data_IF_791926580164
#
_entry.id   IF_791926580164
#
_cell.length_a   1.000
_cell.length_b   1.000
_cell.length_c   1.000
_cell.angle_alpha   90.00
_cell.angle_beta   90.00
_cell.angle_gamma   90.00
#
_symmetry.space_group_name_H-M   'P 1'
#
loop_
_entity.id
_entity.type
_entity.pdbx_description
1 polymer ?
#
# COMPACT_ATOMS: atom_id res chain seq x y z
N UNK A 1 -2.12 -8.26 17.13
CA UNK A 1 -1.46 -7.19 17.12
C UNK A 1 -1.10 -6.15 15.83
N UNK A 2 -0.97 -4.71 16.40
CA UNK A 2 -1.41 -3.71 15.44
C UNK A 2 0.76 -4.00 14.38
N UNK A 3 0.12 -4.08 12.98
CA UNK A 3 1.25 -4.52 12.46
C UNK A 3 2.42 -3.21 12.33
N UNK A 4 2.08 -1.99 13.01
CA UNK A 4 3.07 -0.86 13.00
C UNK A 4 4.26 -1.44 14.62
N UNK A 5 3.33 -2.33 15.48
CA UNK A 5 4.03 -3.20 16.28
C UNK A 5 5.34 -4.23 15.87
N UNK A 6 4.48 -5.06 15.27
CA UNK A 6 5.00 -5.79 14.82
C UNK A 6 6.24 -5.46 13.62
N UNK A 7 5.98 -4.54 12.74
CA UNK A 7 7.12 -4.02 12.20
C UNK A 7 8.64 -3.24 13.45
N UNK A 8 7.60 -2.60 14.13
CA UNK A 8 8.99 -2.10 15.13
C UNK A 8 9.37 -3.20 16.38
N UNK A 9 9.28 -4.68 16.49
CA UNK A 9 9.85 -5.25 17.03
C UNK A 9 10.70 -6.24 15.95
N UNK A 10 11.00 -6.40 14.86
CA UNK A 10 11.08 -6.57 13.99
C UNK A 10 12.34 -5.86 13.79
N UNK A 11 11.91 -4.39 13.72
CA UNK A 11 13.14 -3.51 13.70
C UNK A 11 14.50 -3.91 15.08
N UNK A 12 13.44 -4.07 16.21
CA UNK A 12 14.45 -4.37 17.22
C UNK A 12 15.29 -5.45 16.93
N UNK A 13 14.21 -6.92 16.51
CA UNK A 13 14.77 -7.92 16.00
C UNK A 13 16.43 -7.43 15.54
N UNK A 14 16.54 -6.92 14.08
CA UNK A 14 17.27 -6.26 13.27
C UNK A 14 18.16 -5.39 14.40
N UNK A 15 18.28 -4.66 14.97
CA UNK A 15 18.67 -3.71 15.32
C UNK A 15 19.70 -4.31 16.77
N UNK A 16 19.15 -5.43 17.12
CA UNK A 16 19.84 -6.20 18.09
C UNK A 16 20.73 -7.22 17.70
N UNK A 17 20.85 -7.63 16.84
CA UNK A 17 21.81 -8.36 15.79
C UNK A 17 22.89 -7.72 15.16
N UNK A 18 22.34 -6.15 15.05
CA UNK A 18 23.95 -5.21 14.48
C UNK A 18 24.49 -4.92 15.62
N UNK A 19 24.63 -5.07 17.03
CA UNK A 19 24.89 -4.85 17.71
C UNK A 19 25.74 -5.28 19.08
N UNK A 20 24.92 -6.49 19.08
CA UNK A 20 25.73 -7.52 19.86
C UNK A 20 26.79 -8.94 19.94
N UNK A 21 27.77 -8.84 19.98
CA UNK A 21 28.41 -9.34 19.80
C UNK A 21 28.51 -10.89 20.90
N UNK A 22 28.43 -11.74 19.94
CA UNK A 22 28.35 -12.98 20.85
C UNK A 22 27.61 -13.23 22.63
N UNK A 23 26.86 -14.05 22.46
CA UNK A 23 26.48 -14.99 23.95
C UNK A 23 27.42 -15.41 24.26
N UNK A 24 27.41 -15.70 26.36
CA UNK A 24 28.29 -16.22 26.89
C UNK A 24 27.37 -17.60 27.46
N UNK A 25 27.56 -18.42 26.53
CA UNK A 25 27.49 -20.08 27.06
C UNK A 25 27.44 -20.97 25.79
N UNK A 26 28.45 -21.39 25.62
CA UNK A 26 28.68 -22.41 24.94
C UNK A 26 30.23 -23.47 24.94
N UNK A 27 30.47 -24.38 25.79
CA UNK A 27 31.08 -24.98 26.15
C UNK A 27 32.23 -25.28 24.94
N UNK A 28 33.24 -25.03 25.58
CA UNK A 28 34.65 -25.78 24.59
C UNK A 28 34.93 -26.81 24.53
N UNK A 29 34.38 -27.69 23.42
CA UNK A 29 35.04 -29.18 23.47
C UNK A 29 36.58 -28.82 22.71
N UNK A 30 37.67 -29.35 23.35
CA UNK A 30 38.95 -29.24 22.82
C UNK A 30 39.15 -29.99 21.22
N UNK A 31 39.57 -29.05 20.56
CA UNK A 31 39.94 -29.54 18.99
C UNK A 31 41.25 -30.28 19.04
N UNK A 32 41.08 -31.18 18.16
CA UNK A 32 42.38 -31.75 17.82
C UNK A 32 43.27 -30.47 17.31
N UNK A 33 44.96 -30.80 17.23
CA UNK A 33 45.90 -30.13 16.98
C UNK A 33 45.93 -30.43 15.74
N UNK A 34 45.58 -29.59 14.78
CA UNK A 34 45.75 -29.56 12.66
C UNK A 34 46.89 -28.75 12.65
N UNK A 35 47.80 -29.36 12.25
CA UNK A 35 49.26 -28.66 11.94
C UNK A 35 48.98 -27.35 11.00
N UNK A 36 48.93 -26.32 11.68
CA UNK A 36 48.74 -25.11 10.73
C UNK A 36 49.85 -25.17 9.51
N UNK A 37 48.98 -24.78 7.98
CA UNK A 37 50.16 -24.43 6.74
C UNK A 37 50.36 -22.70 6.77
N UNK A 38 51.75 -22.15 7.08
CA UNK A 38 52.39 -20.78 7.46
C UNK A 38 51.28 -20.16 6.62
N UNK A 39 50.53 -18.93 7.50
CA UNK A 39 50.17 -17.43 6.89
C UNK A 39 50.76 -16.80 5.93
N UNK A 40 51.94 -16.93 5.76
CA UNK A 40 52.81 -16.40 4.59
C UNK A 40 52.27 -16.47 2.86
N UNK A 41 51.60 -17.85 3.00
CA UNK A 41 51.48 -18.62 1.78
C UNK A 41 50.27 -18.12 0.90
N UNK A 42 49.42 -17.72 1.61
CA UNK A 42 47.80 -17.34 0.92
C UNK A 42 47.95 -16.40 1.29
N UNK A 43 48.48 -14.70 2.26
CA UNK A 43 48.82 -13.46 1.36
C UNK A 43 49.57 -13.47 0.14
N UNK A 44 50.22 -13.58 -0.40
CA UNK A 44 51.20 -13.85 -1.30
C UNK A 44 50.66 -14.27 -2.46
N UNK A 45 49.70 -15.41 -2.56
CA UNK A 45 48.35 -15.76 -3.61
C UNK A 45 47.50 -14.65 -3.88
N UNK A 46 46.79 -13.90 -3.24
CA UNK A 46 45.75 -13.22 -3.39
C UNK A 46 46.24 -11.80 -3.66
N UNK A 47 47.55 -11.27 -4.01
CA UNK A 47 48.59 -10.18 -4.39
C UNK A 47 48.31 -10.26 -5.97
N UNK A 48 48.91 -11.60 -6.22
CA UNK A 48 49.36 -12.10 -7.62
C UNK A 48 47.95 -11.85 -8.72
N UNK A 49 47.01 -12.14 -8.05
CA UNK A 49 45.64 -12.48 -8.97
C UNK A 49 45.33 -11.44 -9.25
N UNK A 50 45.22 -9.97 -8.15
CA UNK A 50 45.15 -8.41 -8.18
C UNK A 50 45.47 -8.12 -8.99
N UNK A 51 46.73 -8.57 -9.10
CA UNK A 51 48.10 -7.47 -10.46
C UNK A 51 47.16 -7.94 -12.06
N UNK A 52 47.32 -9.49 -12.25
CA UNK A 52 46.91 -9.53 -13.27
C UNK A 52 45.59 -9.71 -13.76
N UNK A 53 44.49 -9.25 -12.78
CA UNK A 53 43.07 -8.58 -13.26
C UNK A 53 43.23 -7.20 -13.40
N UNK A 54 43.99 -6.79 -13.47
CA UNK A 54 43.70 -5.01 -13.27
C UNK A 54 44.93 -4.88 -14.81
N UNK A 55 46.31 -5.97 -15.04
CA UNK A 55 46.43 -5.90 -16.03
C UNK A 55 45.62 -5.95 -17.03
N UNK A 56 44.81 -7.36 -17.16
CA UNK A 56 43.92 -7.19 -17.98
C UNK A 56 42.83 -6.13 -18.20
N UNK A 57 41.96 -5.98 -17.30
CA UNK A 57 41.50 -5.28 -17.42
C UNK A 57 41.39 -3.67 -18.35
N UNK A 58 43.27 -3.25 -18.40
CA UNK A 58 43.59 -2.21 -19.17
C UNK A 58 43.34 -2.64 -20.61
N UNK A 59 43.99 -3.74 -20.89
CA UNK A 59 43.93 -4.06 -22.49
C UNK A 59 43.15 -4.26 -23.19
N UNK A 60 41.75 -4.99 -22.20
CA UNK A 60 40.33 -5.14 -23.10
C UNK A 60 39.56 -4.24 -23.04
N UNK A 61 39.50 -3.24 -22.34
CA UNK A 61 38.11 -2.06 -22.23
C UNK A 61 37.67 -1.61 -23.66
N UNK A 62 36.95 -1.74 -24.37
CA UNK A 62 36.73 -0.57 -25.57
C UNK A 62 36.35 0.94 -24.78
N UNK A 63 37.19 1.74 -25.54
CA UNK A 63 37.10 2.86 -25.31
C UNK A 63 35.72 3.50 -25.97
N UNK A 64 34.89 4.10 -24.98
CA UNK A 64 33.55 4.62 -25.34
C UNK A 64 33.55 5.59 -26.40
N UNK A 65 33.34 5.22 -27.60
CA UNK A 65 33.64 6.08 -28.98
C UNK A 65 31.94 7.22 -28.60
N UNK A 66 32.87 8.73 -28.87
CA UNK A 66 32.02 9.69 -28.52
C UNK A 66 31.59 9.88 -29.92
N UNK A 67 30.27 9.46 -30.08
CA UNK A 67 29.35 10.07 -31.33
C UNK A 67 29.88 11.82 -31.02
N UNK A 68 29.95 12.41 -32.37
CA UNK A 68 29.38 14.01 -32.44
C UNK A 68 28.03 14.59 -31.70
N UNK A 69 27.86 15.17 -31.47
CA UNK A 69 26.64 15.72 -30.57
C UNK A 69 25.45 16.46 -31.57
N UNK A 70 24.67 16.15 -32.18
CA UNK A 70 23.85 17.17 -33.14
C UNK A 70 23.94 18.08 -33.20
N UNK A 71 24.10 19.29 -34.24
CA UNK A 71 23.93 20.52 -34.31
C UNK A 71 22.66 21.17 -33.80
N UNK A 72 22.51 21.82 -32.88
CA UNK A 72 21.14 22.44 -32.40
C UNK A 72 21.10 23.46 -33.48
N UNK A 73 20.10 23.58 -33.77
CA UNK A 73 19.21 24.67 -34.78
C UNK A 73 19.35 25.97 -33.70
N UNK A 74 19.45 27.25 -34.49
CA UNK A 74 19.04 28.26 -33.16
C UNK A 74 17.44 28.57 -33.12
N UNK A 75 16.77 28.66 -31.88
CA UNK A 75 15.22 28.92 -32.40
C UNK A 75 15.12 29.91 -32.69
N UNK A 76 13.79 30.57 -33.00
CA UNK A 76 13.92 31.97 -33.51
C UNK A 76 13.13 32.99 -31.85
N UNK A 77 13.24 34.00 -32.11
CA UNK A 77 13.06 34.74 -30.75
C UNK A 77 11.54 35.10 -30.84
N UNK A 78 11.35 35.26 -29.83
CA UNK A 78 9.89 35.90 -29.61
C UNK A 78 9.94 37.37 -30.01
N UNK A 79 8.67 37.44 -31.51
CA UNK A 79 8.38 38.84 -31.52
C UNK A 79 7.23 39.24 -30.50
N UNK A 80 7.78 40.78 -29.63
CA UNK A 80 6.91 40.96 -28.79
C UNK A 80 6.19 41.74 -30.00
N UNK A 81 4.84 41.46 -29.97
CA UNK A 81 3.49 42.24 -30.78
C UNK A 81 2.94 42.97 -29.45
N UNK A 82 3.23 43.79 -29.49
CA UNK A 82 2.39 45.33 -28.66
C UNK A 82 0.56 45.04 -28.93
N UNK A 83 0.14 44.71 -27.86
CA UNK A 83 -1.24 44.79 -27.86
C UNK A 83 -1.61 46.15 -27.33
N UNK A 84 -2.51 46.49 -28.33
CA UNK A 84 -3.05 47.89 -28.84
C UNK A 84 -4.41 48.22 -27.61
N UNK A 85 -4.21 48.87 -26.72
CA UNK A 85 -5.18 49.55 -24.94
C UNK A 85 -6.09 48.64 -25.87
N UNK A 86 -7.07 48.93 -24.03
CA UNK A 86 -8.86 48.65 -24.64
C UNK A 86 -9.34 49.48 -24.61
N UNK A 87 -10.37 49.58 -25.39
CA UNK A 87 -11.54 50.76 -26.08
C UNK A 87 -12.73 50.21 -24.93
N UNK A 88 -12.82 50.98 -24.22
CA UNK A 88 -14.04 51.65 -23.51
C UNK A 88 -15.40 51.41 -24.29
N UNK A 89 -16.23 50.17 -23.59
CA UNK A 89 -17.89 50.29 -24.07
C UNK A 89 -18.50 49.91 -22.40
N UNK A 90 -20.06 50.15 -22.70
CA UNK A 90 -20.92 50.58 -21.93
C UNK A 90 -21.43 49.94 -21.39
N UNK A 91 -21.99 50.18 -19.64
CA UNK A 91 -22.79 48.60 -18.85
C UNK A 91 -24.14 48.66 -19.89
N UNK A 92 -25.02 47.65 -19.23
CA UNK A 92 -26.34 46.88 -19.79
C UNK A 92 -27.58 47.20 -19.91
N UNK A 93 -28.12 46.83 -20.93
CA UNK A 93 -29.96 47.33 -20.88
C UNK A 93 -30.21 45.96 -20.14
N UNK A 94 -31.34 45.67 -19.68
CA UNK A 94 -32.01 44.69 -19.17
C UNK A 94 -32.85 43.97 -19.46
N UNK A 95 -32.83 42.74 -19.98
CA UNK A 95 -33.45 41.74 -20.80
C UNK A 95 -35.32 41.38 -19.54
N UNK A 96 -36.16 41.68 -20.16
CA UNK A 96 -37.25 41.86 -19.72
C UNK A 96 -37.73 40.08 -18.93
N UNK A 97 -38.19 39.80 -17.03
CA UNK A 97 -38.45 38.35 -17.33
C UNK A 97 -39.95 38.22 -17.37
N UNK A 98 -39.98 36.90 -18.61
CA UNK A 98 -41.53 36.61 -18.63
C UNK A 98 -41.99 35.47 -17.64
N UNK A 99 -43.13 35.60 -17.52
CA UNK A 99 -43.86 34.04 -16.16
C UNK A 99 -44.02 33.36 -17.34
N UNK A 100 -43.98 32.01 -16.55
CA UNK A 100 -44.52 31.00 -16.81
C UNK A 100 -46.25 30.74 -16.99
N UNK A 101 -47.16 30.14 -18.17
CA UNK A 101 -48.13 30.16 -18.08
C UNK A 101 -48.58 28.47 -17.67
N UNK A 102 -49.76 28.19 -17.26
CA UNK A 102 -50.08 26.81 -16.43
C UNK A 102 -50.79 25.58 -17.41
N UNK A 103 -51.00 24.89 -16.67
CA UNK A 103 -51.83 23.99 -16.66
C UNK A 103 -52.62 23.06 -17.96
N UNK A 104 -52.40 21.66 -18.14
CA UNK A 104 -53.74 20.82 -18.54
C UNK A 104 -53.57 19.49 -18.60
N UNK A 105 -54.16 18.84 -17.34
CA UNK A 105 -54.81 17.53 -17.39
C UNK A 105 -56.03 18.02 -17.64
N UNK A 106 -56.83 17.08 -17.79
CA UNK A 106 -56.89 15.19 -18.09
C UNK A 106 -57.79 14.34 -18.95
N UNK A 107 -57.67 13.72 -19.17
CA UNK A 107 -58.74 12.78 -20.11
C UNK A 107 -58.57 11.10 -19.20
N UNK A 108 -59.75 10.80 -18.52
CA UNK A 108 -59.88 9.82 -18.38
C UNK A 108 -60.95 8.46 -18.87
N UNK A 109 -60.32 7.46 -19.38
CA UNK A 109 -61.06 6.15 -19.54
C UNK A 109 -62.15 6.06 -20.74
N UNK A 110 -62.60 4.71 -20.65
CA UNK A 110 -62.84 2.92 -19.80
C UNK A 110 -62.15 1.93 -20.58
N UNK A 111 -61.98 1.49 -19.93
CA UNK A 111 -62.85 -0.44 -18.94
C UNK A 111 -63.01 -1.52 -20.28
N UNK A 112 -62.07 -2.54 -20.13
CA UNK A 112 -63.53 -3.78 -20.65
C UNK A 112 -61.94 -4.97 -19.79
N UNK A 113 -62.16 -5.46 -18.44
CA UNK A 113 -63.21 -6.60 -17.96
C UNK A 113 -62.63 -7.82 -18.62
N UNK A 114 -61.76 -8.40 -17.88
CA UNK A 114 -62.40 -9.95 -17.21
C UNK A 114 -61.28 -10.53 -16.40
N UNK A 115 -61.47 -11.58 -15.31
CA UNK A 115 -61.27 -12.35 -14.85
C UNK A 115 -61.52 -13.68 -15.09
N UNK A 116 -60.13 -14.68 -14.63
CA UNK A 116 -60.97 -15.58 -14.16
C UNK A 116 -59.16 -16.57 -13.19
N UNK A 117 -59.66 -17.22 -12.22
CA UNK A 117 -58.85 -17.83 -11.21
C UNK A 117 -58.60 -19.01 -11.44
N UNK A 118 -57.87 -19.79 -9.93
CA UNK A 118 -56.82 -20.63 -10.49
C UNK A 118 -57.16 -21.95 -10.54
N UNK A 119 -55.92 -23.03 -11.20
CA UNK A 119 -55.71 -24.74 -10.63
C UNK A 119 -54.10 -25.22 -10.19
N UNK A 120 -53.97 -25.19 -9.35
CA UNK A 120 -53.04 -26.60 -8.44
C UNK A 120 -51.62 -26.76 -9.22
N UNK A 121 -51.07 -27.15 -8.02
CA UNK A 121 -50.32 -28.41 -8.05
C UNK A 121 -49.83 -29.64 -8.75
N UNK A 122 -48.45 -29.63 -8.62
CA UNK A 122 -47.88 -30.69 -9.31
C UNK A 122 -45.97 -30.48 -8.04
N UNK A 123 -46.12 -31.45 -7.14
CA UNK A 123 -45.00 -31.89 -6.51
C UNK A 123 -44.57 -33.49 -7.27
N UNK A 124 -43.25 -33.02 -7.51
CA UNK A 124 -42.27 -34.34 -8.05
C UNK A 124 -40.81 -34.19 -7.67
N UNK A 125 -40.17 -34.80 -6.79
CA UNK A 125 -38.92 -35.70 -6.56
C UNK A 125 -37.97 -35.26 -7.19
N UNK A 126 -36.41 -34.67 -6.55
CA UNK A 126 -35.31 -35.62 -5.57
C UNK A 126 -34.96 -36.88 -6.75
N UNK A 127 -33.99 -36.25 -7.43
CA UNK A 127 -32.44 -37.15 -8.07
C UNK A 127 -31.90 -36.86 -7.66
N UNK A 128 -30.52 -36.80 -7.21
CA UNK A 128 -29.33 -37.15 -7.11
C UNK A 128 -28.48 -38.25 -8.03
N UNK A 129 -27.99 -37.51 -8.76
CA UNK A 129 -26.09 -38.56 -8.29
C UNK A 129 -24.95 -37.68 -9.24
N UNK A 130 -23.61 -37.64 -8.80
CA UNK A 130 -22.51 -36.74 -8.94
C UNK A 130 -22.29 -37.64 -10.10
N UNK A 131 -20.68 -36.72 -10.67
CA UNK A 131 -20.51 -37.27 -11.65
C UNK A 131 -19.18 -36.41 -11.84
N UNK A 132 -18.23 -36.43 -11.07
CA UNK A 132 -16.81 -36.50 -10.94
C UNK A 132 -16.35 -35.28 -12.48
N UNK A 133 -15.36 -34.37 -11.49
CA UNK A 133 -14.06 -33.94 -11.93
C UNK A 133 -13.41 -33.90 -13.11
N UNK A 134 -13.05 -32.37 -13.67
CA UNK A 134 -11.52 -32.29 -14.21
C UNK A 134 -11.55 -30.73 -14.78
N UNK A 135 -10.46 -29.99 -14.45
CA UNK A 135 -9.88 -29.14 -15.23
C UNK A 135 -9.91 -28.50 -16.18
N UNK A 136 -10.02 -26.91 -16.02
CA UNK A 136 -9.34 -26.51 -17.43
C UNK A 136 -9.48 -24.79 -16.41
N UNK A 137 -8.32 -24.42 -15.71
CA UNK A 137 -7.84 -23.27 -15.04
C UNK A 137 -7.38 -22.28 -16.48
N UNK A 138 -7.95 -21.71 -16.90
CA UNK A 138 -7.63 -20.45 -18.21
C UNK A 138 -7.21 -19.43 -17.94
N UNK A 139 -6.45 -18.41 -18.15
CA UNK A 139 -5.65 -17.10 -17.30
C UNK A 139 -6.90 -16.15 -18.39
N UNK A 140 -8.21 -15.80 -18.07
CA UNK A 140 -8.84 -14.76 -18.82
C UNK A 140 -7.94 -12.81 -18.76
N UNK A 141 -6.78 -13.22 -19.01
CA UNK A 141 -6.05 -11.74 -19.41
C UNK A 141 -7.07 -10.86 -20.40
N UNK A 142 -7.20 -9.45 -19.91
CA UNK A 142 -7.71 -8.57 -20.68
C UNK A 142 -9.47 -8.59 -21.36
N UNK A 143 -10.18 -7.63 -20.28
CA UNK A 143 -10.99 -6.70 -21.03
C UNK A 143 -11.15 -5.48 -19.81
N UNK A 144 -10.76 -4.56 -19.86
CA UNK A 144 -11.22 -3.61 -19.34
C UNK A 144 -11.20 -2.34 -20.07
N UNK A 145 -12.79 -2.54 -20.38
CA UNK A 145 -13.06 -1.22 -21.63
C UNK A 145 -13.06 0.09 -20.16
N UNK A 146 -12.31 1.02 -21.02
CA UNK A 146 -12.57 2.52 -19.90
C UNK A 146 -14.31 3.20 -20.24
N UNK A 147 -14.43 2.83 -18.79
CA UNK A 147 -16.14 3.70 -19.03
C UNK A 147 -15.92 5.06 -18.33
N UNK A 148 -15.41 5.92 -18.84
CA UNK A 148 -15.51 7.77 -18.17
C UNK A 148 -16.85 8.10 -18.53
N UNK A 149 -17.38 8.55 -17.12
CA UNK A 149 -18.63 9.54 -17.27
C UNK A 149 -20.01 8.84 -17.03
N UNK A 150 -20.16 8.38 -16.56
CA UNK A 150 -21.57 8.57 -15.80
C UNK A 150 -21.60 7.88 -14.31
N UNK A 151 -21.41 8.93 -13.11
CA UNK A 151 -22.04 7.95 -11.92
C UNK A 151 -23.12 8.79 -12.05
N UNK A 152 -23.76 7.57 -11.01
CA UNK A 152 -25.43 7.39 -10.60
C UNK A 152 -26.27 6.77 -11.79
N UNK A 153 -25.48 5.10 -11.30
CA UNK A 153 -26.94 4.12 -12.05
C UNK A 153 -26.40 2.50 -12.60
N UNK A 154 -25.72 2.07 -11.64
CA UNK A 154 -24.92 0.56 -12.11
C UNK A 154 -25.52 0.02 -11.59
N UNK A 155 -26.10 -1.58 -12.46
CA UNK A 155 -27.28 -1.87 -13.22
C UNK A 155 -27.67 -2.56 -11.27
N UNK A 156 -28.96 -3.28 -11.52
CA UNK A 156 -29.52 -3.88 -10.29
C UNK A 156 -28.80 -5.18 -10.67
N UNK A 157 -28.29 -5.61 -11.40
CA UNK A 157 -27.47 -7.35 -12.26
C UNK A 157 -26.02 -6.97 -10.89
N UNK A 158 -25.45 -6.07 -10.94
CA UNK A 158 -23.79 -6.35 -10.25
C UNK A 158 -24.24 -6.19 -8.50
N UNK A 159 -25.33 -5.40 -8.20
CA UNK A 159 -26.01 -5.81 -6.92
C UNK A 159 -26.80 -6.92 -6.78
N UNK A 160 -27.21 -7.50 -7.79
CA UNK A 160 -27.48 -8.89 -7.57
C UNK A 160 -26.79 -9.86 -7.58
N UNK A 161 -25.63 -9.84 -8.55
CA UNK A 161 -24.68 -11.13 -8.10
C UNK A 161 -23.82 -10.99 -6.61
N UNK A 162 -23.99 -9.57 -6.26
CA UNK A 162 -23.26 -9.04 -4.82
C UNK A 162 -23.99 -10.34 -3.96
N UNK A 163 -25.29 -10.23 -4.11
CA UNK A 163 -25.97 -10.46 -3.01
C UNK A 163 -26.06 -11.83 -2.89
N UNK A 164 -25.89 -13.12 -4.00
CA UNK A 164 -26.22 -13.82 -4.28
C UNK A 164 -24.67 -14.55 -4.21
N UNK A 165 -23.61 -14.03 -4.33
CA UNK A 165 -22.53 -14.07 -3.44
C UNK A 165 -22.50 -14.14 -1.64
N UNK A 166 -23.04 -13.73 -1.29
CA UNK A 166 -23.06 -13.20 0.49
C UNK A 166 -24.00 -14.35 0.29
N UNK A 167 -24.83 -14.64 -0.05
CA UNK A 167 -25.85 -15.59 0.33
C UNK A 167 -25.04 -17.27 -0.10
N UNK A 168 -24.19 -17.66 -0.82
CA UNK A 168 -23.34 -18.78 -1.34
C UNK A 168 -22.21 -18.31 -0.34
N UNK A 169 -21.73 -16.99 0.39
CA UNK A 169 -20.81 -17.25 1.83
C UNK A 169 -21.76 -17.94 3.04
N UNK A 170 -22.78 -17.89 3.49
CA UNK A 170 -23.50 -17.93 4.24
C UNK A 170 -23.86 -19.79 4.12
N UNK A 171 -23.99 -20.12 3.09
CA UNK A 171 -23.72 -21.56 2.98
C UNK A 171 -22.96 -22.19 2.89
N UNK A 172 -21.47 -21.67 2.70
CA UNK A 172 -20.50 -22.11 2.41
C UNK A 172 -19.80 -22.27 1.48
N UNK A 173 -20.26 -22.02 0.01
CA UNK A 173 -20.19 -21.93 -0.97
C UNK A 173 -19.13 -21.29 -1.70
N UNK A 174 -18.04 -20.87 -0.75
CA UNK A 174 -17.05 -20.31 -1.03
C UNK A 174 -16.42 -19.95 -2.63
N UNK A 175 -16.23 -20.88 -3.66
CA UNK A 175 -15.99 -20.82 -4.72
C UNK A 175 -17.03 -20.10 -5.90
N UNK A 176 -18.56 -20.63 -5.35
CA UNK A 176 -19.48 -19.77 -6.46
C UNK A 176 -19.74 -18.33 -5.71
N UNK A 177 -19.52 -18.33 -4.42
CA UNK A 177 -19.10 -16.71 -4.27
C UNK A 177 -18.15 -15.77 -4.94
N UNK A 178 -16.67 -16.58 -4.67
CA UNK A 178 -15.97 -15.78 -5.80
C UNK A 178 -15.98 -15.48 -7.54
N UNK A 179 -16.59 -16.49 -7.68
CA UNK A 179 -17.04 -16.20 -9.17
C UNK A 179 -18.31 -15.18 -9.01
N UNK A 180 -19.12 -15.34 -8.15
CA UNK A 180 -20.39 -13.86 -8.28
C UNK A 180 -20.01 -12.42 -8.20
N UNK A 181 -18.69 -12.68 -6.85
CA UNK A 181 -18.19 -11.18 -6.31
C UNK A 181 -17.54 -10.94 -8.32
N UNK A 182 -16.60 -11.77 -8.68
CA UNK A 182 -15.48 -11.20 -10.18
C UNK A 182 -17.26 -10.69 -11.15
N UNK A 183 -18.34 -11.64 -11.29
CA UNK A 183 -19.03 -10.94 -12.09
C UNK A 183 -19.61 -9.94 -11.49
N UNK A 184 -20.01 -9.21 -10.45
CA UNK A 184 -20.48 -7.71 -9.80
C UNK A 184 -19.14 -7.12 -10.21
N UNK A 185 -17.98 -7.17 -10.44
CA UNK A 185 -17.09 -6.28 -10.79
C UNK A 185 -16.55 -6.34 -11.84
N UNK A 186 -17.48 -7.28 -12.52
CA UNK A 186 -17.16 -7.13 -14.06
C UNK A 186 -18.04 -6.11 -14.83
N UNK A 187 -19.38 -6.25 -14.09
CA UNK A 187 -20.49 -5.43 -14.43
C UNK A 187 -20.67 -3.43 -13.67
N UNK A 188 -19.73 -3.66 -12.90
CA UNK A 188 -19.59 -2.71 -12.10
C UNK A 188 -18.07 -2.32 -11.68
N UNK A 189 -16.61 -2.58 -11.90
CA UNK A 189 -15.74 -2.04 -11.37
C UNK A 189 -16.00 -1.11 -9.91
N UNK A 190 -16.70 -0.49 -9.94
CA UNK A 190 -16.70 0.58 -8.45
C UNK A 190 -17.39 0.11 -7.66
N UNK A 191 -18.16 -1.02 -7.09
CA UNK A 191 -18.70 -1.97 -6.19
C UNK A 191 -17.76 -1.68 -5.69
N UNK A 192 -17.45 -0.96 -4.18
CA UNK A 192 -16.83 -1.49 -3.39
C UNK A 192 -17.43 -2.07 -2.34
N UNK A 193 -18.46 -2.57 -1.73
CA UNK A 193 -18.99 -4.13 -0.77
C UNK A 193 -17.63 -5.47 -1.55
N UNK A 194 -18.35 -5.25 -2.54
CA UNK A 194 -18.16 -6.19 -3.81
C UNK A 194 -16.50 -6.61 -3.78
N UNK A 195 -15.65 -5.49 -3.98
CA UNK A 195 -14.31 -5.60 -4.23
C UNK A 195 -13.52 -6.04 -2.40
N UNK A 196 -14.39 -5.29 -1.56
CA UNK A 196 -13.26 -5.44 -0.65
C UNK A 196 -14.35 -7.02 -0.13
N UNK A 197 -15.35 -7.77 -0.22
CA UNK A 197 -15.72 -8.66 0.21
C UNK A 197 -14.52 -9.75 -0.60
N UNK A 198 -14.22 -9.42 -1.75
CA UNK A 198 -13.20 -9.91 -2.66
C UNK A 198 -11.82 -10.39 -2.40
N UNK A 199 -11.72 -9.68 -1.55
CA UNK A 199 -10.11 -9.13 -1.42
C UNK A 199 -10.05 -9.47 -0.10
N UNK A 200 -11.16 -10.09 0.57
CA UNK A 200 -11.25 -10.63 2.13
C UNK A 200 -10.96 -12.24 2.07
N UNK A 201 -12.11 -12.85 1.32
CA UNK A 201 -12.12 -13.75 0.50
C UNK A 201 -10.60 -14.77 -0.09
N UNK A 202 -10.32 -13.87 -0.69
CA UNK A 202 -8.70 -14.08 -1.26
C UNK A 202 -7.60 -14.19 -0.51
N UNK A 203 -7.67 -13.39 0.69
CA UNK A 203 -6.71 -13.48 1.68
C UNK A 203 -7.01 -14.35 2.66
N UNK A 204 -8.27 -14.97 2.78
CA UNK A 204 -8.23 -16.14 3.38
C UNK A 204 -8.03 -17.52 3.18
N UNK A 205 -8.32 -17.63 1.60
CA UNK A 205 -7.47 -18.76 0.74
C UNK A 205 -6.42 -18.13 0.29
N UNK A 206 -5.63 -17.83 1.01
CA UNK A 206 -3.97 -17.69 0.49
C UNK A 206 -3.44 -17.14 -0.67
N UNK A 207 -4.45 -16.32 -1.42
CA UNK A 207 -4.26 -15.88 -2.80
C UNK A 207 -3.88 -14.17 -2.50
N UNK A 208 -2.79 -13.52 -2.20
CA UNK A 208 -2.54 -12.68 -1.62
C UNK A 208 -2.22 -11.60 -3.08
N UNK A 209 -1.31 -12.03 -4.21
CA UNK A 209 -0.86 -11.45 -5.19
C UNK A 209 -2.20 -10.74 -5.63
N UNK A 210 -3.77 -11.57 -5.94
CA UNK A 210 -5.05 -11.41 -6.35
C UNK A 210 -5.62 -10.35 -5.63
N UNK A 211 -5.18 -10.18 -4.36
CA UNK A 211 -6.11 -9.34 -3.41
C UNK A 211 -5.06 -8.20 -3.63
N UNK A 212 -4.28 -8.18 -3.67
CA UNK A 212 -2.98 -7.04 -4.01
C UNK A 212 -3.63 -6.37 -5.81
N UNK A 213 -3.47 -7.35 -6.73
CA UNK A 213 -4.40 -6.82 -7.88
C UNK A 213 -6.06 -6.09 -8.06
N UNK A 214 -6.38 -6.60 -7.11
CA UNK A 214 -8.01 -6.25 -6.72
C UNK A 214 -7.63 -4.55 -5.78
N UNK A 215 -6.78 -4.67 -5.60
CA UNK A 215 -6.48 -3.26 -4.27
C UNK A 215 -6.17 -2.26 -5.50
N UNK A 216 -5.22 -2.74 -6.05
CA UNK A 216 -4.49 -2.02 -7.14
C UNK A 216 -5.44 -1.19 -8.11
N UNK A 217 -6.56 -2.09 -8.60
CA UNK A 217 -7.70 -1.40 -9.37
C UNK A 217 -8.32 -0.71 -8.90
N UNK A 218 -8.36 -1.09 -7.68
CA UNK A 218 -9.27 -0.15 -6.47
C UNK A 218 -9.06 1.55 -6.89
N UNK A 219 -7.71 1.56 -6.46
CA UNK A 219 -6.95 2.47 -6.19
C UNK A 219 -6.80 3.58 -7.79
N UNK A 220 -6.82 2.33 -8.72
CA UNK A 220 -6.92 3.33 -10.24
C UNK A 220 -8.00 3.62 -10.37
N UNK A 221 -9.03 2.98 -9.75
CA UNK A 221 -10.33 3.67 -10.06
C UNK A 221 -10.98 5.14 -9.17
N UNK A 222 -10.34 4.57 -8.23
CA UNK A 222 -10.54 5.88 -6.95
C UNK A 222 -9.54 6.25 -5.97
N UNK A 223 -8.52 7.00 -6.25
CA UNK A 223 -7.38 7.47 -5.30
C UNK A 223 -7.45 7.78 -3.98
N UNK A 224 -8.79 8.00 -3.77
CA UNK A 224 -9.38 8.54 -2.60
C UNK A 224 -9.90 7.64 -1.03
N UNK A 225 -9.39 6.27 -1.25
CA UNK A 225 -9.48 5.60 -0.33
C UNK A 225 -8.06 5.08 0.48
N UNK A 226 -7.84 5.91 1.60
CA UNK A 226 -6.43 5.56 2.12
C UNK A 226 -7.04 4.22 2.74
N UNK A 227 -7.52 3.22 3.50
CA UNK A 227 -7.87 2.17 4.22
C UNK A 227 -7.46 1.30 3.19
N UNK A 228 -7.82 1.19 2.17
CA UNK A 228 -7.50 0.18 0.75
C UNK A 228 -5.93 0.46 0.22
N UNK A 229 -5.11 1.66 0.64
CA UNK A 229 -3.97 1.91 0.23
C UNK A 229 -3.03 1.23 1.27
N UNK A 230 -3.80 1.47 2.44
CA UNK A 230 -2.78 0.70 3.99
C UNK A 230 -3.09 -0.80 3.61
N UNK A 231 -4.60 -1.23 3.19
CA UNK A 231 -4.18 -2.78 3.06
C UNK A 231 -3.28 -2.94 1.68
N UNK A 232 -3.15 -2.56 0.60
CA UNK A 232 -2.13 -2.94 -0.22
C UNK A 232 -0.84 -2.81 -0.03
N UNK A 233 -0.51 -1.87 0.60
CA UNK A 233 0.84 -1.05 1.34
C UNK A 233 1.40 -2.75 1.91
N UNK A 234 0.46 -2.86 3.40
CA UNK A 234 0.58 -4.29 4.47
C UNK A 234 0.97 -5.35 3.17
N UNK A 235 -0.10 -5.36 2.33
CA UNK A 235 0.62 -6.64 1.64
C UNK A 235 1.63 -6.58 0.92
N UNK A 236 2.29 -5.61 0.45
CA UNK A 236 3.23 -5.22 -0.61
C UNK A 236 4.54 -5.08 1.03
N UNK A 237 4.22 -4.76 2.42
CA UNK A 237 5.02 -4.95 3.11
C UNK A 237 5.92 -6.70 3.36
N UNK A 238 4.51 -7.15 3.62
CA UNK A 238 5.01 -9.02 3.57
C UNK A 238 5.41 -9.45 2.76
N UNK A 239 5.27 -9.06 1.05
CA UNK A 239 5.98 -9.70 0.22
C UNK A 239 7.38 -8.85 -0.66
N UNK A 240 7.56 -7.61 -0.11
CA UNK A 240 8.68 -7.18 -0.59
C UNK A 240 8.50 -6.61 -1.79
N UNK A 241 7.07 -5.92 -1.90
CA UNK A 241 6.66 -5.40 -3.10
C UNK A 241 6.97 -3.77 -2.69
N UNK A 242 6.44 -2.67 -3.42
CA UNK A 242 6.92 -0.92 -4.04
C UNK A 242 5.58 -0.25 -2.76
N UNK A 243 5.55 -0.95 -1.40
CA UNK A 243 4.61 -0.16 -0.14
C UNK A 243 4.61 1.27 -0.24
N UNK A 244 5.73 1.90 -0.37
CA UNK A 244 6.39 3.26 0.00
C UNK A 244 5.18 4.02 -1.33
N UNK A 245 5.54 3.35 -2.40
CA UNK A 245 5.12 4.30 -3.61
C UNK A 245 3.56 4.84 -3.47
N UNK A 246 3.00 2.97 -3.28
CA UNK A 246 1.59 3.32 -2.98
C UNK A 246 1.14 4.21 -1.80
N UNK A 247 1.91 4.31 -0.24
CA UNK A 247 1.73 5.11 0.26
C UNK A 247 2.35 6.50 0.28
N UNK A 248 3.15 6.93 -0.86
CA UNK A 248 3.17 8.03 -1.08
C UNK A 248 2.19 9.16 -2.06
N UNK A 249 1.73 7.76 -3.15
CA UNK A 249 0.57 8.63 -3.97
C UNK A 249 -0.64 8.78 -3.55
N UNK A 250 -1.09 8.22 -2.51
CA UNK A 250 -2.58 7.76 -1.81
C UNK A 250 -2.21 8.91 -0.33
N UNK A 251 -1.44 9.34 0.15
CA UNK A 251 -1.02 10.04 1.48
C UNK A 251 -1.73 12.17 1.14
N UNK A 252 -1.91 12.50 -0.29
CA UNK A 252 -2.94 13.68 -0.13
C UNK A 252 -4.47 13.34 0.07
N UNK A 253 -4.82 12.04 0.24
CA UNK A 253 -6.11 11.49 0.36
C UNK A 253 -6.18 11.11 1.96
N UNK A 254 -4.75 11.24 2.57
CA UNK A 254 -4.78 10.60 4.00
C UNK A 254 -4.64 11.77 5.22
N UNK A 255 -4.70 13.19 4.65
CA UNK A 255 -3.91 14.20 5.11
C UNK A 255 -3.75 14.44 6.68
N UNK A 256 -5.21 13.94 7.42
CA UNK A 256 -5.93 13.63 8.94
C UNK A 256 -5.70 12.70 9.45
N UNK A 257 -5.07 11.77 8.81
CA UNK A 257 -4.73 10.29 9.26
C UNK A 257 -3.65 9.82 10.15
N UNK A 258 -3.72 9.92 11.29
CA UNK A 258 -2.46 9.80 12.00
C UNK A 258 -1.84 8.47 12.16
N UNK A 259 -2.98 7.13 12.05
CA UNK A 259 -2.13 5.90 12.03
C UNK A 259 -1.70 5.73 10.59
N UNK A 260 -2.13 6.46 9.15
CA UNK A 260 -1.72 6.21 7.67
C UNK A 260 -0.23 6.93 7.83
N UNK A 261 0.14 8.02 8.52
CA UNK A 261 1.64 8.68 8.76
C UNK A 261 2.52 7.33 9.86
N UNK A 262 2.02 7.55 10.50
CA UNK A 262 2.57 6.35 11.65
C UNK A 262 3.38 5.03 10.69
N UNK A 263 2.26 5.23 9.58
CA UNK A 263 2.92 3.41 8.86
C UNK A 263 3.73 3.67 7.95
N UNK A 264 3.41 4.72 7.09
CA UNK A 264 4.61 5.50 5.99
C UNK A 264 5.76 5.46 6.92
N UNK A 265 5.41 6.04 7.86
CA UNK A 265 6.70 6.34 9.20
C UNK A 265 7.14 4.67 9.00
N UNK A 266 7.00 3.58 9.86
CA UNK A 266 7.31 2.59 9.47
C UNK A 266 7.84 1.47 8.33
N UNK A 267 6.88 1.86 7.40
CA UNK A 267 7.57 1.61 6.34
C UNK A 267 9.06 2.28 5.64
N UNK A 268 9.19 3.87 5.99
CA UNK A 268 10.37 4.77 5.60
C UNK A 268 11.56 3.48 6.39
N UNK A 269 10.82 3.81 7.99
CA UNK A 269 12.36 3.16 8.94
C UNK A 269 12.74 1.69 8.66
N UNK A 270 11.82 0.63 7.82
CA UNK A 270 12.26 -0.54 7.06
C UNK A 270 13.68 -0.45 6.09
N UNK A 271 13.18 0.92 4.86
CA UNK A 271 13.86 1.42 4.06
C UNK A 271 14.97 2.33 4.66
N UNK A 272 15.75 2.41 5.57
CA UNK A 272 16.53 2.94 6.41
C UNK A 272 16.74 4.95 6.29
N UNK A 273 15.48 4.94 5.93
CA UNK A 273 14.83 6.38 5.16
C UNK A 273 14.72 7.55 6.88
N UNK A 274 15.32 7.23 7.84
CA UNK A 274 15.25 8.04 9.12
C UNK A 274 14.85 8.96 9.78
N UNK A 275 15.13 10.19 8.69
CA UNK A 275 14.78 11.16 9.30
C UNK A 275 13.73 11.40 8.19
N UNK A 276 12.81 11.14 7.39
CA UNK A 276 11.98 11.64 6.68
C UNK A 276 10.83 10.38 7.57
N UNK A 277 11.18 9.22 8.45
CA UNK A 277 10.23 8.58 9.01
C UNK A 277 10.27 9.47 10.33
N UNK A 278 11.33 9.92 11.00
CA UNK A 278 10.69 10.58 11.92
C UNK A 278 9.95 12.00 11.77
N UNK A 279 9.67 12.74 11.05
CA UNK A 279 9.18 13.74 10.20
C UNK A 279 7.36 12.95 9.87
N UNK A 280 7.20 11.72 9.61
CA UNK A 280 6.14 11.60 9.52
C UNK A 280 5.29 11.18 10.98
N UNK A 281 6.06 10.14 11.37
CA UNK A 281 5.70 10.12 13.13
C UNK A 281 5.91 11.18 13.90
N UNK A 282 6.44 12.65 13.93
CA UNK A 282 6.29 13.61 14.49
C UNK A 282 4.76 14.31 13.94
N UNK A 283 4.14 14.22 12.22
CA UNK A 283 2.78 14.36 11.97
C UNK A 283 1.58 13.36 12.47
N UNK A 284 2.15 12.12 13.19
CA UNK A 284 1.10 11.11 13.72
C UNK A 284 1.33 11.93 14.66
N UNK A 285 1.98 11.96 15.30
CA UNK A 285 1.98 12.46 16.86
C UNK A 285 1.04 13.80 17.29
N UNK A 286 1.05 14.66 16.65
CA UNK A 286 0.39 15.97 16.44
C UNK A 286 -1.23 15.37 16.67
N UNK A 287 -1.66 13.92 15.81
CA UNK A 287 -3.38 13.94 16.29
C UNK A 287 -3.38 13.39 17.45
N UNK A 288 -2.29 12.09 17.52
CA UNK A 288 -2.39 11.26 18.93
C UNK A 288 -0.93 11.78 19.46
N UNK A 289 -0.82 12.63 20.20
CA UNK A 289 -0.14 12.71 21.72
C UNK A 289 0.39 11.87 22.44
N UNK A 290 -0.38 10.90 22.88
CA UNK A 290 -0.50 10.06 24.14
C UNK A 290 -0.23 8.48 23.26
N UNK A 291 -0.01 8.52 22.00
CA UNK A 291 0.58 7.34 21.38
C UNK A 291 1.89 7.10 21.82
N UNK A 292 2.34 5.74 22.28
CA UNK A 292 3.62 5.27 23.22
C UNK A 292 4.22 4.79 21.80
N UNK A 293 3.59 3.95 21.05
CA UNK A 293 3.82 3.45 20.01
C UNK A 293 4.71 4.23 18.93
N UNK A 294 4.01 4.97 19.08
CA UNK A 294 4.65 6.23 17.82
C UNK A 294 5.57 7.02 18.40
N UNK A 295 5.64 7.15 19.42
CA UNK A 295 6.72 7.86 20.05
C UNK A 295 8.10 6.87 20.39
N UNK A 296 7.86 5.68 20.59
CA UNK A 296 8.95 4.84 20.69
C UNK A 296 9.88 4.67 19.12
N UNK A 297 8.27 4.59 17.88
CA UNK A 297 9.16 4.40 16.36
C UNK A 297 9.76 5.53 15.95
N UNK A 298 9.13 7.16 16.42
CA UNK A 298 10.09 8.68 16.60
C UNK A 298 11.36 8.42 16.83
N UNK A 299 11.66 7.73 18.48
CA UNK A 299 12.81 7.37 19.00
C UNK A 299 13.95 6.27 18.38
N UNK A 300 13.24 5.55 18.40
CA UNK A 300 14.25 4.63 16.84
C UNK A 300 14.90 5.21 15.54
N UNK A 301 13.53 6.36 14.98
CA UNK A 301 14.10 7.13 14.08
C UNK A 301 14.92 7.88 14.02
N UNK A 302 14.81 8.68 15.03
CA UNK A 302 16.07 9.89 15.79
C UNK A 302 17.31 9.16 15.99
N UNK A 303 17.35 8.35 16.96
CA UNK A 303 18.55 7.25 16.86
C UNK A 303 19.77 6.94 15.95
N UNK A 304 18.36 6.16 14.51
CA UNK A 304 19.08 6.21 13.35
C UNK A 304 19.47 7.17 12.63
N UNK A 305 19.06 8.53 13.05
CA UNK A 305 19.15 9.66 12.06
C UNK A 305 20.50 10.10 13.33
N UNK A 306 20.71 10.08 13.67
CA UNK A 306 22.38 10.59 14.65
C UNK A 306 21.63 11.22 15.42
N UNK A 307 20.31 11.86 15.84
CA UNK A 307 19.61 12.98 16.75
C UNK A 307 19.48 12.08 18.40
N UNK A 308 20.77 11.94 18.89
CA UNK A 308 20.17 11.15 20.44
C UNK A 308 19.71 11.76 21.55
N UNK A 309 19.56 12.78 21.48
CA UNK A 309 19.42 13.97 22.34
C UNK A 309 17.55 13.77 21.76
N UNK A 310 17.20 14.22 20.92
CA UNK A 310 15.91 14.18 20.25
C UNK A 310 15.53 12.97 20.62
N UNK A 311 15.72 11.80 20.41
CA UNK A 311 16.03 10.51 20.61
C UNK A 311 15.44 9.87 21.98
N UNK A 312 16.22 10.47 23.11
CA UNK A 312 16.43 9.86 24.18
C UNK A 312 14.72 10.88 24.66
N UNK A 313 14.44 11.92 24.71
CA UNK A 313 13.14 12.88 24.60
C UNK A 313 12.21 11.77 24.36
N UNK A 314 11.80 11.55 22.50
CA UNK A 314 10.98 10.79 22.25
C UNK A 314 10.29 9.34 22.96
N UNK A 315 11.98 9.12 23.62
CA UNK A 315 11.45 7.63 24.27
C UNK A 315 11.34 8.17 25.48
N UNK A 316 11.52 8.90 26.34
CA UNK A 316 10.88 9.61 27.80
C UNK A 316 9.77 9.76 27.42
N UNK A 317 8.91 10.21 26.71
CA UNK A 317 7.54 10.65 26.26
C UNK A 317 6.92 9.06 25.72
N UNK A 318 7.79 8.25 25.21
CA UNK A 318 7.08 6.79 25.25
C UNK A 318 7.05 5.86 26.80
N UNK A 319 7.95 6.04 27.43
CA UNK A 319 7.34 5.77 28.77
C UNK A 319 6.56 6.33 29.47
N UNK A 320 6.22 7.58 29.27
CA UNK A 320 5.72 8.10 30.33
C UNK A 320 3.91 7.35 29.72
N UNK A 321 4.17 7.25 28.30
CA UNK A 321 2.44 7.29 27.80
C UNK A 321 1.73 6.19 27.99
N UNK A 322 2.08 5.49 29.16
CA UNK A 322 1.84 4.38 29.56
C UNK A 322 0.94 3.19 28.86
N UNK A 323 0.90 3.07 27.64
CA UNK A 323 -0.24 2.42 26.48
C UNK A 323 0.54 1.64 25.79
N UNK A 324 2.41 0.87 26.26
CA UNK A 324 3.35 0.44 25.97
C UNK A 324 2.93 -0.74 26.71
N UNK A 325 3.08 -2.08 25.62
CA UNK A 325 2.99 -3.50 26.26
C UNK A 325 4.04 -3.25 27.17
N UNK A 326 4.82 -4.46 27.94
CA UNK A 326 5.44 -4.57 28.99
C UNK A 326 6.90 -5.43 28.37
N UNK A 327 7.13 -5.69 27.41
CA UNK A 327 8.31 -5.71 26.53
C UNK A 327 9.06 -4.90 26.02
N UNK A 328 7.80 -4.04 25.13
CA UNK A 328 8.12 -2.29 24.76
C UNK A 328 8.49 -1.17 25.90
N UNK A 329 7.97 -1.59 26.78
CA UNK A 329 8.65 -0.79 28.15
C UNK A 329 10.13 -1.06 28.12
N UNK A 330 10.23 -2.34 28.59
CA UNK A 330 11.56 -2.66 29.23
C UNK A 330 12.58 -2.47 27.90
N UNK A 331 12.57 -2.40 26.39
CA UNK A 331 13.03 -2.17 25.52
C UNK A 331 13.50 -0.69 25.40
N UNK A 332 12.01 -0.04 25.93
CA UNK A 332 11.99 1.93 25.84
C UNK A 332 12.87 1.84 27.17
N UNK A 333 13.14 1.59 28.22
CA UNK A 333 13.94 1.85 29.48
C UNK A 333 15.68 1.56 29.24
N UNK A 334 15.86 0.33 28.20
CA UNK A 334 17.11 -0.36 28.05
C UNK A 334 17.90 0.90 26.73
N UNK A 335 16.98 1.53 26.05
CA UNK A 335 17.54 2.74 25.05
C UNK A 335 17.76 3.96 26.21
N UNK A 336 16.57 4.31 26.85
CA UNK A 336 17.32 5.32 27.68
C UNK A 336 18.26 5.55 28.55
N UNK A 337 18.31 4.35 28.96
CA UNK A 337 20.00 3.94 29.55
C UNK A 337 21.29 3.72 28.58
N UNK A 338 21.01 3.23 27.71
CA UNK A 338 21.84 3.50 26.84
C UNK A 338 22.45 4.74 26.18
N UNK A 339 21.70 5.55 26.18
CA UNK A 339 21.96 6.79 25.16
C UNK A 339 22.33 7.89 26.64
N UNK A 340 21.72 7.59 28.20
CA UNK A 340 22.42 8.32 29.21
C UNK A 340 23.73 7.95 28.97
N UNK A 341 24.14 6.87 29.34
CA UNK A 341 25.40 6.00 29.21
C UNK A 341 26.44 6.47 27.92
N UNK A 342 26.12 6.86 27.16
CA UNK A 342 26.83 7.40 25.82
C UNK A 342 26.96 9.38 26.30
N UNK A 343 26.02 9.44 26.73
CA UNK A 343 26.71 11.33 26.73
C UNK A 343 27.07 11.64 27.76
N UNK A 344 27.52 10.71 28.76
CA UNK A 344 28.34 10.09 29.94
C UNK A 344 29.66 10.05 29.61
N UNK A 345 30.40 9.56 28.42
CA UNK A 345 31.71 9.28 27.92
C UNK A 345 32.07 10.37 27.44
N UNK A 346 33.58 10.68 28.00
CA UNK A 346 33.81 12.07 28.01
C UNK A 346 34.47 12.17 26.81
#
# INVERSE_FOLDING_TARGET
MSLINKMLQDLDARGSQAGSGLPPDVRSVPRERERGVPRAVVLGGAAGLTALAIAFGWTYWPRPTVLPAPAVAPMPMPVVVMASAPVVAAPPEPQIIAPPAPVAAPHETPAVVEKTAPKKVGQVKAGKNEGAVQAAAEPLQAAVPALEGKQANLPPRAENDYRRALDALQDGRVPEALARLQQALAIDPRHQAARETLVRLLLEAQRPDEAMRQLQLSLSLDPKQPAQAMMLARLQVEQGGPALDTLMRTLPFAADHGEYRAFLAGVLQRQQRNKEAAEQYQQALQHAPHNGVWWMGLGISLQADQRPAEAKEAFSHARVSGNLSPELQAFVERKLLQLAQKQAAP
#
